data_IF_335439700100
#
_entry.id   IF_335439700100
#
_cell.length_a   1.000
_cell.length_b   1.000
_cell.length_c   1.000
_cell.angle_alpha   90.00
_cell.angle_beta   90.00
_cell.angle_gamma   90.00
#
_symmetry.space_group_name_H-M   'P 1'
#
loop_
_entity.id
_entity.type
_entity.pdbx_description
1 polymer ?
#
# COMPACT_ATOMS: atom_id res chain seq x y z
N UNK A 1 0.81 -11.90 8.54
CA UNK A 1 0.38 -10.12 8.55
C UNK A 1 0.11 -10.17 7.01
N UNK A 2 0.06 -10.57 6.26
CA UNK A 2 -0.96 -10.14 4.84
C UNK A 2 -2.21 -10.16 5.27
N UNK A 3 -3.12 -11.19 6.44
CA UNK A 3 -4.53 -11.34 6.11
C UNK A 3 -4.59 -9.69 7.63
N UNK A 4 -3.92 -9.47 8.44
CA UNK A 4 -3.99 -8.20 9.33
C UNK A 4 -3.41 -7.29 8.52
N UNK A 5 -2.98 -7.03 7.71
CA UNK A 5 -3.09 -5.31 7.09
C UNK A 5 -3.97 -5.39 6.32
N UNK A 6 -4.59 -6.08 5.83
CA UNK A 6 -6.09 -6.08 4.41
C UNK A 6 -6.94 -6.06 5.39
N UNK A 7 -7.30 -6.64 6.18
CA UNK A 7 -8.40 -5.98 7.21
C UNK A 7 -8.32 -4.63 7.95
N UNK A 8 -7.25 -4.30 8.16
CA UNK A 8 -6.96 -2.71 8.94
C UNK A 8 -7.05 -1.39 7.81
N UNK A 9 -6.41 -1.83 6.20
CA UNK A 9 -6.86 -0.80 5.97
C UNK A 9 -8.18 -1.15 4.73
N UNK A 10 -9.24 -2.33 5.07
CA UNK A 10 -10.23 -2.09 4.65
C UNK A 10 -11.06 -1.50 5.36
N UNK A 11 -11.01 -1.96 6.98
CA UNK A 11 -11.47 -1.36 8.00
C UNK A 11 -11.57 0.67 8.23
N UNK A 12 -10.34 0.46 8.02
CA UNK A 12 -9.35 2.13 8.25
C UNK A 12 -9.98 3.28 7.08
N UNK A 13 -9.95 2.85 5.84
CA UNK A 13 -9.37 3.44 4.24
C UNK A 13 -11.25 3.48 3.90
N UNK A 14 -11.51 2.46 3.63
CA UNK A 14 -13.07 1.61 2.96
C UNK A 14 -14.44 1.48 3.61
N UNK A 15 -13.77 1.46 5.09
CA UNK A 15 -15.19 1.10 5.71
C UNK A 15 -15.56 -0.08 5.48
N UNK A 16 -14.98 -1.34 5.23
CA UNK A 16 -15.20 -2.36 4.33
C UNK A 16 -14.21 -3.61 5.67
N UNK A 17 -14.89 -4.37 6.06
CA UNK A 17 -14.33 -5.60 6.65
C UNK A 17 -14.45 -7.20 5.44
N UNK A 18 -12.76 -6.94 5.58
CA UNK A 18 -12.69 -8.21 4.40
C UNK A 18 -12.96 -9.66 4.99
N UNK A 19 -13.31 -9.67 6.50
CA UNK A 19 -12.95 -10.58 7.29
C UNK A 19 -11.51 -12.15 6.84
N UNK A 20 -10.43 -11.36 6.71
CA UNK A 20 -9.31 -12.09 5.74
C UNK A 20 -8.93 -13.00 6.83
N UNK A 21 -9.30 -12.80 8.20
CA UNK A 21 -8.42 -13.46 9.61
C UNK A 21 -9.07 -14.54 9.49
N UNK A 22 -10.62 -14.44 9.51
CA UNK A 22 -11.79 -15.45 9.46
C UNK A 22 -12.26 -16.28 8.41
N UNK A 23 -11.39 -16.26 7.00
CA UNK A 23 -11.16 -16.88 6.06
C UNK A 23 -12.63 -16.68 5.03
N UNK A 24 -13.49 -15.89 5.59
CA UNK A 24 -15.01 -15.90 4.71
C UNK A 24 -15.17 -14.91 3.47
N UNK A 25 -14.18 -14.51 3.14
CA UNK A 25 -13.71 -13.77 1.58
C UNK A 25 -12.44 -14.40 1.06
N UNK A 26 -12.26 -15.77 1.12
CA UNK A 26 -11.31 -16.33 0.28
C UNK A 26 -11.09 -16.23 -1.19
N UNK A 27 -12.31 -16.48 -1.85
CA UNK A 27 -12.54 -15.79 -3.22
C UNK A 27 -12.19 -14.39 -3.59
N UNK A 28 -12.17 -13.51 -2.59
CA UNK A 28 -11.25 -11.74 -2.89
C UNK A 28 -10.10 -11.69 -2.96
N UNK A 29 -9.86 -12.62 -1.92
CA UNK A 29 -8.41 -12.70 -1.34
C UNK A 29 -7.05 -13.83 -2.83
N UNK A 30 -7.68 -14.67 -2.91
CA UNK A 30 -7.34 -15.64 -4.18
C UNK A 30 -7.33 -14.54 -5.66
N UNK A 31 -8.20 -13.56 -5.72
CA UNK A 31 -8.45 -12.90 -6.56
C UNK A 31 -7.53 -11.65 -6.40
N UNK A 32 -7.12 -11.30 -6.04
CA UNK A 32 -6.20 -10.31 -5.24
C UNK A 32 -4.91 -10.49 -5.06
N UNK A 33 -4.57 -12.05 -4.50
CA UNK A 33 -2.88 -12.39 -4.97
C UNK A 33 -2.89 -12.89 -6.44
N UNK A 34 -3.49 -13.09 -7.28
CA UNK A 34 -3.65 -13.53 -8.53
C UNK A 34 -3.38 -12.25 -9.49
N UNK A 35 -3.80 -11.16 -9.24
CA UNK A 35 -3.57 -9.80 -9.89
C UNK A 35 -1.80 -9.41 -9.56
N UNK A 36 -1.49 -9.08 -7.98
CA UNK A 36 -0.48 -8.64 -7.71
C UNK A 36 1.00 -9.86 -7.95
N UNK A 37 0.50 -11.21 -8.22
CA UNK A 37 1.84 -12.13 -8.60
C UNK A 37 2.28 -11.35 -9.96
N UNK A 38 3.76 -11.13 -10.05
CA UNK A 38 4.27 -11.04 -10.90
C UNK A 38 3.46 -12.13 -12.19
N UNK A 39 3.60 -11.51 -13.49
CA UNK A 39 3.50 -12.45 -14.36
C UNK A 39 5.18 -13.57 -15.00
N UNK A 40 4.55 -14.72 -15.28
CA UNK A 40 5.60 -15.10 -15.78
C UNK A 40 6.29 -14.44 -17.08
N UNK A 41 7.69 -15.04 -16.87
CA UNK A 41 8.58 -14.07 -18.13
C UNK A 41 8.04 -14.17 -19.36
N UNK A 42 7.54 -15.62 -19.21
CA UNK A 42 6.98 -15.89 -20.89
C UNK A 42 5.90 -14.91 -21.15
N UNK A 43 4.39 -14.79 -20.11
CA UNK A 43 3.84 -13.91 -20.32
C UNK A 43 4.26 -12.68 -20.04
N UNK A 44 5.27 -11.93 -19.85
CA UNK A 44 6.17 -10.83 -19.87
C UNK A 44 6.06 -9.82 -20.81
N UNK A 45 6.99 -11.12 -22.09
CA UNK A 45 7.22 -11.33 -23.16
C UNK A 45 6.38 -11.00 -24.03
N UNK A 46 5.17 -11.94 -23.80
CA UNK A 46 4.39 -12.34 -25.11
C UNK A 46 3.70 -10.73 -24.52
N UNK A 47 3.43 -10.06 -23.37
CA UNK A 47 2.53 -8.70 -23.38
C UNK A 47 3.55 -8.13 -23.96
N UNK A 48 4.58 -7.96 -23.90
CA UNK A 48 5.12 -6.87 -24.06
C UNK A 48 5.62 -6.69 -26.00
N UNK A 49 5.88 -7.53 -26.64
CA UNK A 49 6.14 -7.74 -27.98
C UNK A 49 4.89 -8.46 -28.88
N UNK A 50 4.16 -8.73 -28.28
CA UNK A 50 2.89 -9.14 -29.36
C UNK A 50 1.86 -8.23 -28.99
N UNK A 51 0.93 -7.29 -30.12
CA UNK A 51 0.03 -6.63 -30.45
C UNK A 51 -1.32 -7.44 -29.83
N UNK A 52 -2.46 -7.14 -28.81
CA UNK A 52 -3.55 -7.61 -28.34
C UNK A 52 -3.07 -8.99 -27.63
N UNK A 53 -2.13 -8.68 -27.43
CA UNK A 53 -1.72 -10.35 -26.29
C UNK A 53 -3.31 -10.23 -25.22
N UNK A 54 -3.07 -9.46 -24.33
CA UNK A 54 -4.23 -9.27 -23.62
C UNK A 54 -5.60 -9.48 -24.32
N UNK A 55 -5.72 -9.46 -25.13
CA UNK A 55 -7.52 -10.43 -26.31
C UNK A 55 -7.51 -11.74 -26.47
N UNK A 56 -6.28 -12.33 -26.02
CA UNK A 56 -6.19 -13.72 -26.49
C UNK A 56 -6.99 -14.58 -25.94
N UNK A 57 -7.34 -15.99 -26.12
CA UNK A 57 -8.76 -16.57 -25.86
C UNK A 57 -7.63 -17.54 -24.75
N UNK A 58 -6.03 -17.46 -23.51
CA UNK A 58 -5.58 -18.22 -23.15
C UNK A 58 -5.83 -18.32 -21.53
N UNK A 59 -6.17 -19.67 -21.09
CA UNK A 59 -6.85 -19.68 -20.10
C UNK A 59 -6.18 -18.96 -18.94
N UNK A 60 -4.70 -18.59 -18.91
CA UNK A 60 -3.85 -17.35 -18.30
C UNK A 60 -4.38 -16.16 -18.03
N UNK A 61 -4.92 -15.11 -19.09
CA UNK A 61 -5.11 -13.81 -19.65
C UNK A 61 -7.20 -14.15 -18.89
N UNK A 62 -7.72 -15.30 -19.31
CA UNK A 62 -8.75 -15.44 -18.90
C UNK A 62 -9.06 -15.57 -16.95
N UNK A 63 -8.70 -16.45 -16.66
CA UNK A 63 -8.40 -16.08 -15.03
C UNK A 63 -7.86 -14.63 -14.52
N UNK A 64 -7.12 -13.93 -15.26
CA UNK A 64 -6.89 -12.61 -14.51
C UNK A 64 -7.94 -11.75 -14.87
N UNK A 65 -8.33 -11.96 -16.15
CA UNK A 65 -9.73 -10.98 -16.47
C UNK A 65 -10.59 -11.76 -15.50
N UNK A 66 -11.06 -12.58 -14.99
CA UNK A 66 -12.04 -13.05 -14.03
C UNK A 66 -11.92 -12.50 -12.58
N UNK A 67 -10.38 -12.44 -12.38
CA UNK A 67 -10.18 -11.85 -10.80
C UNK A 67 -10.44 -10.49 -11.07
N UNK A 68 -9.51 -9.73 -11.73
CA UNK A 68 -10.28 -7.95 -11.75
C UNK A 68 -11.23 -7.97 -12.35
N UNK A 69 -12.29 -8.60 -12.54
CA UNK A 69 -13.84 -8.28 -12.65
C UNK A 69 -14.07 -8.34 -11.14
N UNK A 70 -13.55 -9.53 -10.20
CA UNK A 70 -14.07 -9.44 -9.11
C UNK A 70 -13.66 -8.85 -8.09
N UNK A 71 -12.56 -8.07 -8.15
CA UNK A 71 -12.23 -7.28 -6.87
C UNK A 71 -13.03 -6.00 -7.48
N UNK A 72 -12.60 -6.09 -8.70
CA UNK A 72 -13.47 -4.40 -9.27
C UNK A 72 -15.17 -4.94 -8.78
N UNK A 73 -15.93 -4.83 -9.07
CA UNK A 73 -17.27 -5.81 -8.31
C UNK A 73 -17.23 -5.33 -7.02
N UNK A 74 -16.65 -6.24 -6.32
CA UNK A 74 -16.40 -5.99 -4.55
C UNK A 74 -16.39 -4.40 -4.27
N UNK A 75 -15.21 -3.25 -4.52
CA UNK A 75 -14.96 -2.68 -4.61
C UNK A 75 -16.03 -1.33 -5.15
N UNK A 76 -17.02 -1.69 -6.32
CA UNK A 76 -17.96 -1.17 -6.99
C UNK A 76 -19.52 -1.51 -5.99
N UNK A 77 -19.30 -2.40 -5.53
CA UNK A 77 -20.78 -2.77 -4.47
C UNK A 77 -20.48 -1.92 -3.07
N UNK A 78 -19.23 -1.69 -2.91
CA UNK A 78 -18.76 -0.98 -1.34
C UNK A 78 -19.39 0.32 -1.76
N UNK A 79 -18.69 0.95 -2.89
CA UNK A 79 -18.91 2.58 -3.34
C UNK A 79 -20.65 2.81 -3.67
N UNK A 80 -20.64 2.07 -4.28
CA UNK A 80 -22.91 1.78 -4.53
C UNK A 80 -23.36 1.75 -3.18
N UNK A 81 -23.00 0.52 -2.02
CA UNK A 81 -23.41 0.91 -0.80
C UNK A 81 -23.50 2.41 -0.12
N UNK A 82 -22.24 3.32 -0.31
CA UNK A 82 -22.04 4.02 0.41
C UNK A 82 -22.78 5.25 -0.11
N UNK A 83 -22.76 5.31 -1.45
CA UNK A 83 -23.82 5.77 -2.44
C UNK A 83 -24.80 6.26 -1.92
N UNK A 84 -25.31 5.22 -1.69
CA UNK A 84 -27.19 4.79 -1.35
C UNK A 84 -27.73 5.83 -0.02
N UNK A 85 -26.57 5.31 1.08
CA UNK A 85 -26.36 5.55 2.03
C UNK A 85 -25.75 6.85 2.25
N UNK A 86 -26.64 7.60 3.08
CA UNK A 86 -25.88 9.20 3.21
C UNK A 86 -25.77 9.34 4.67
N UNK A 87 -24.40 8.77 5.02
CA UNK A 87 -24.10 8.66 6.64
C UNK A 87 -23.82 10.02 6.92
N UNK A 88 -23.24 10.82 5.92
CA UNK A 88 -23.48 12.33 6.46
C UNK A 88 -24.31 13.35 7.31
N UNK A 89 -25.30 12.61 7.55
CA UNK A 89 -26.74 12.86 8.44
C UNK A 89 -26.74 12.35 9.78
N UNK A 90 -25.44 11.39 9.86
CA UNK A 90 -25.61 10.44 11.49
C UNK A 90 -24.41 10.55 12.43
N UNK A 91 -23.55 11.38 12.40
CA UNK A 91 -22.36 11.55 12.76
C UNK A 91 -21.61 10.82 12.61
N UNK A 92 -21.65 9.66 11.49
CA UNK A 92 -20.88 8.18 11.54
C UNK A 92 -19.25 8.35 11.32
N UNK A 93 -18.41 7.72 11.50
CA UNK A 93 -16.81 7.95 11.26
C UNK A 93 -17.03 8.13 9.81
N UNK A 94 -16.27 9.09 9.65
CA UNK A 94 -16.17 9.37 7.70
C UNK A 94 -14.58 8.11 6.98
N UNK A 95 -14.50 7.90 6.32
CA UNK A 95 -13.49 7.12 5.68
C UNK A 95 -13.37 7.42 4.54
N UNK A 96 -11.74 7.00 4.18
CA UNK A 96 -11.57 7.26 2.98
C UNK A 96 -12.37 7.76 1.50
N UNK A 97 -13.21 6.38 1.53
CA UNK A 97 -13.95 6.73 0.03
C UNK A 97 -15.09 7.66 0.37
N UNK A 98 -15.89 7.85 1.34
CA UNK A 98 -16.91 8.99 1.82
C UNK A 98 -16.29 10.49 1.88
N UNK A 99 -14.92 10.48 1.65
CA UNK A 99 -13.87 11.64 1.16
C UNK A 99 -13.54 12.12 0.13
N UNK A 100 -13.34 10.77 -0.77
CA UNK A 100 -13.10 10.95 -2.13
C UNK A 100 -14.38 10.93 -2.90
N UNK A 101 -15.45 10.85 -2.67
CA UNK A 101 -16.90 10.64 -3.21
C UNK A 101 -17.50 12.16 -2.76
N UNK A 102 -16.89 13.06 -1.50
CA UNK A 102 -17.27 14.51 -1.59
C UNK A 102 -17.07 15.77 -2.07
N UNK A 103 -17.53 15.59 -3.51
CA UNK A 103 -17.44 16.39 -4.56
C UNK A 103 -17.94 18.15 -4.13
N UNK A 104 -18.27 18.23 -2.91
CA UNK A 104 -18.25 19.79 -2.43
C UNK A 104 -17.24 20.70 -2.31
N UNK A 105 -16.12 20.31 -2.12
CA UNK A 105 -14.71 21.12 -1.75
C UNK A 105 -13.54 21.16 -3.12
N UNK A 106 -13.90 19.99 -4.19
CA UNK A 106 -12.83 19.98 -4.99
C UNK A 106 -13.29 20.52 -6.20
N UNK A 107 -12.97 21.47 -7.07
CA UNK A 107 -12.15 22.29 -8.21
C UNK A 107 -12.57 20.59 -9.43
N UNK A 108 -12.43 19.57 -9.20
CA UNK A 108 -11.96 18.26 -9.71
C UNK A 108 -12.90 17.41 -8.90
N UNK A 109 -14.07 16.87 -9.92
CA UNK A 109 -15.05 15.72 -8.91
C UNK A 109 -14.27 14.39 -9.60
N UNK A 110 -14.63 13.41 -8.14
CA UNK A 110 -14.23 12.47 -8.26
C UNK A 110 -15.28 11.24 -8.96
N UNK A 111 -14.81 10.68 -10.11
CA UNK A 111 -16.49 9.79 -10.74
C UNK A 111 -16.28 8.35 -9.81
N UNK A 112 -16.99 8.01 -9.66
CA UNK A 112 -17.18 6.80 -8.66
C UNK A 112 -16.36 5.27 -9.36
N UNK A 113 -15.80 5.41 -11.03
CA UNK A 113 -14.73 5.14 -11.63
C UNK A 113 -13.20 5.20 -11.27
N UNK A 114 -13.06 6.70 -10.72
CA UNK A 114 -11.62 7.11 -10.25
C UNK A 114 -11.51 6.59 -8.81
N UNK A 115 -12.88 6.96 -8.25
CA UNK A 115 -12.79 6.11 -6.76
C UNK A 115 -12.22 5.27 -6.58
N UNK A 116 -13.11 3.90 -7.48
CA UNK A 116 -12.35 2.71 -7.36
C UNK A 116 -11.15 2.14 -8.09
N UNK A 117 -10.55 2.74 -8.80
CA UNK A 117 -9.29 3.19 -9.22
C UNK A 117 -8.10 3.40 -8.22
N UNK A 118 -8.63 4.46 -7.43
CA UNK A 118 -8.05 5.03 -6.01
C UNK A 118 -7.62 3.99 -5.18
N UNK A 119 -8.96 3.56 -5.08
CA UNK A 119 -9.36 2.00 -4.18
C UNK A 119 -8.44 1.15 -3.99
N UNK A 120 -8.26 0.40 -5.18
CA UNK A 120 -7.21 -0.48 -5.69
C UNK A 120 -5.79 -0.16 -5.54
N UNK A 121 -5.62 1.15 -5.88
CA UNK A 121 -4.18 2.06 -5.81
C UNK A 121 -3.74 1.58 -3.96
N UNK A 122 -4.71 2.12 -3.38
CA UNK A 122 -4.53 2.38 -1.71
C UNK A 122 -4.43 0.61 -1.25
N UNK A 123 -5.06 -0.24 -1.87
CA UNK A 123 -5.67 -1.38 -0.99
C UNK A 123 -4.22 -2.11 -1.51
N UNK A 124 -3.86 -1.73 -2.58
CA UNK A 124 -2.18 -2.30 -3.46
C UNK A 124 -0.76 -2.01 -2.00
N UNK A 125 -0.71 -0.69 -2.61
CA UNK A 125 0.00 -0.04 -1.98
C UNK A 125 -0.06 -0.02 -0.53
N UNK A 126 -0.50 0.03 0.21
CA UNK A 126 -0.53 0.13 2.01
C UNK A 126 -0.55 -1.24 2.35
N UNK A 127 -0.98 -1.83 1.82
CA UNK A 127 -1.26 -3.39 2.71
C UNK A 127 0.05 -4.50 2.36
N UNK A 128 0.13 -4.27 1.29
CA UNK A 128 1.76 -5.22 1.06
C UNK A 128 2.95 -4.81 1.52
N UNK A 129 3.36 -3.32 1.04
CA UNK A 129 4.13 -2.46 2.10
C UNK A 129 4.12 -2.68 3.59
N UNK A 130 3.36 -2.53 4.20
CA UNK A 130 3.46 -2.90 5.78
C UNK A 130 3.21 -4.55 6.39
N UNK A 131 2.73 -4.92 5.73
CA UNK A 131 2.39 -6.34 5.52
C UNK A 131 4.22 -7.16 5.97
N UNK A 132 5.00 -6.65 5.05
CA UNK A 132 6.36 -6.98 4.92
C UNK A 132 7.38 -6.04 5.83
N UNK A 133 6.77 -4.87 6.00
CA UNK A 133 7.80 -4.24 7.45
C UNK A 133 7.89 -5.60 8.60
N UNK A 134 6.17 -5.44 8.36
CA UNK A 134 6.39 -6.07 10.13
C UNK A 134 6.63 -7.58 9.60
N UNK A 135 6.87 -8.45 9.02
CA UNK A 135 7.49 -9.60 8.59
C UNK A 135 9.31 -9.26 9.02
N UNK A 136 9.44 -7.80 8.56
CA UNK A 136 10.96 -7.96 8.98
C UNK A 136 11.41 -7.20 10.38
N UNK A 137 10.21 -6.36 10.73
CA UNK A 137 10.35 -5.66 12.35
C UNK A 137 10.28 -7.28 13.20
N UNK A 138 9.44 -7.94 13.00
CA UNK A 138 9.08 -8.95 14.02
C UNK A 138 10.48 -9.70 13.83
N UNK A 139 11.08 -10.06 12.65
CA UNK A 139 12.29 -10.99 12.43
C UNK A 139 13.68 -10.42 13.14
N UNK A 140 13.69 -9.14 13.21
CA UNK A 140 14.52 -8.36 14.41
C UNK A 140 14.32 -8.50 15.22
N UNK A 141 13.29 -8.56 16.35
CA UNK A 141 13.02 -8.59 17.44
C UNK A 141 13.51 -9.83 17.83
N UNK A 142 12.98 -11.00 17.14
CA UNK A 142 13.39 -11.98 17.02
C UNK A 142 14.64 -12.98 17.48
N UNK A 143 15.77 -11.93 16.35
CA UNK A 143 17.15 -11.83 16.69
C UNK A 143 17.69 -11.20 18.01
N UNK A 144 17.13 -10.05 18.13
CA UNK A 144 18.11 -9.23 19.15
C UNK A 144 16.80 -9.10 20.41
N UNK A 145 16.64 -10.14 21.34
CA UNK A 145 16.18 -10.11 22.37
C UNK A 145 16.22 -9.03 23.52
N UNK A 146 17.53 -8.45 23.36
CA UNK A 146 17.18 -7.11 23.89
C UNK A 146 17.16 -5.43 23.47
N UNK A 147 16.81 -5.60 22.57
CA UNK A 147 15.85 -4.40 21.75
C UNK A 147 14.31 -4.57 22.25
N UNK A 148 14.09 -6.05 21.91
CA UNK A 148 12.73 -6.54 22.02
C UNK A 148 12.32 -6.35 23.46
N UNK A 149 13.27 -6.40 24.13
CA UNK A 149 12.60 -6.11 25.65
C UNK A 149 12.60 -4.65 25.86
N UNK A 150 13.58 -3.69 25.54
CA UNK A 150 13.47 -2.18 25.53
C UNK A 150 12.39 -1.64 24.52
N UNK A 151 11.73 -2.42 23.73
CA UNK A 151 10.53 -2.06 23.00
C UNK A 151 9.07 -2.22 23.75
N UNK A 152 9.76 -3.63 24.51
CA UNK A 152 8.39 -3.86 25.15
C UNK A 152 8.16 -3.27 26.78
N UNK A 153 9.43 -3.07 27.08
CA UNK A 153 9.27 -1.78 28.61
C UNK A 153 8.85 -0.22 28.10
N UNK A 154 8.88 0.08 27.13
CA UNK A 154 8.58 1.47 26.47
C UNK A 154 7.09 1.27 25.93
N UNK A 155 6.26 0.47 25.66
CA UNK A 155 5.18 0.04 25.03
C UNK A 155 4.14 -0.45 26.85
N UNK A 156 4.90 -0.58 27.62
CA UNK A 156 4.40 -1.13 29.07
C UNK A 156 4.47 0.14 29.68
N UNK A 157 5.26 1.42 29.72
CA UNK A 157 4.95 2.39 30.41
C UNK A 157 4.57 3.18 29.91
N UNK A 158 4.18 3.56 28.58
CA UNK A 158 3.28 4.43 27.68
C UNK A 158 2.00 3.86 27.94
N UNK A 159 1.28 2.28 28.40
CA UNK A 159 -0.18 2.43 28.36
C UNK A 159 -0.16 2.54 30.25
N UNK A 160 0.83 2.44 30.53
CA UNK A 160 0.61 2.74 32.19
C UNK A 160 0.20 4.02 32.50
N UNK A 161 0.88 5.03 31.79
CA UNK A 161 0.41 6.48 31.55
C UNK A 161 -0.48 6.45 31.24
N UNK A 162 -1.40 6.49 29.90
CA UNK A 162 -2.78 6.15 29.77
C UNK A 162 -3.37 5.57 30.32
N UNK A 163 -3.25 4.98 31.65
CA UNK A 163 -4.60 4.60 31.94
C UNK A 163 -5.01 3.03 31.54
N UNK A 164 -3.49 2.32 31.19
CA UNK A 164 -3.65 0.77 30.72
C UNK A 164 -3.84 0.35 28.94
N UNK A 165 -3.67 1.77 28.50
CA UNK A 165 -4.37 1.73 27.37
C UNK A 165 -3.06 2.58 26.31
N UNK A 166 -2.72 2.01 24.66
CA UNK A 166 -2.58 2.67 23.62
C UNK A 166 -3.60 3.16 22.71
N UNK A 167 -3.65 4.81 23.34
CA UNK A 167 -4.55 5.70 22.60
C UNK A 167 -3.73 6.32 21.14
N UNK A 168 -4.70 6.77 20.75
CA UNK A 168 -3.75 7.68 19.12
C UNK A 168 -3.07 8.77 19.58
N UNK A 169 -3.65 9.52 20.49
CA UNK A 169 -2.72 10.24 21.08
C UNK A 169 -0.98 9.94 21.87
N UNK A 170 -1.05 8.88 22.22
CA UNK A 170 0.25 8.34 22.91
C UNK A 170 0.96 7.81 21.77
N UNK A 171 0.56 7.40 21.17
CA UNK A 171 1.74 7.03 19.84
C UNK A 171 2.87 7.92 19.96
N UNK A 172 2.71 9.24 19.92
CA UNK A 172 3.79 9.73 19.97
C UNK A 172 4.67 9.59 20.81
N UNK A 173 4.00 9.10 21.68
CA UNK A 173 5.69 8.56 23.20
C UNK A 173 6.28 7.68 22.46
N UNK A 174 5.81 6.72 22.17
CA UNK A 174 6.40 5.53 21.33
C UNK A 174 7.70 5.85 20.19
N UNK A 175 8.90 6.38 21.30
CA UNK A 175 9.37 6.98 20.50
C UNK A 175 10.80 5.89 19.87
N UNK A 176 11.60 5.00 20.70
CA UNK A 176 11.89 3.78 20.83
C UNK A 176 11.09 2.63 19.70
N UNK A 177 10.19 2.56 20.01
CA UNK A 177 9.07 1.76 18.58
C UNK A 177 9.88 1.97 17.45
N UNK A 178 9.12 3.10 17.27
CA UNK A 178 9.22 4.31 15.99
C UNK A 178 10.61 4.19 15.21
N UNK A 179 11.59 4.49 15.88
CA UNK A 179 13.18 4.41 16.09
C UNK A 179 13.29 2.63 15.46
N UNK A 180 12.92 2.00 16.24
CA UNK A 180 13.58 0.37 15.93
C UNK A 180 12.24 0.35 14.07
N UNK A 181 11.45 0.54 13.82
CA UNK A 181 10.86 0.37 13.24
C UNK A 181 11.30 0.86 11.73
N UNK A 182 11.89 2.10 11.82
CA UNK A 182 12.71 3.01 11.12
C UNK A 182 13.92 2.46 10.77
N UNK A 183 14.65 2.45 11.74
CA UNK A 183 16.32 1.11 11.03
C UNK A 183 15.54 -0.10 10.94
N UNK A 184 14.59 -0.77 10.96
CA UNK A 184 14.43 -2.17 9.94
C UNK A 184 14.28 -1.36 8.88
N UNK A 185 13.64 -0.10 8.63
CA UNK A 185 12.78 0.03 6.49
C UNK A 185 14.37 0.08 6.30
N UNK A 186 15.48 1.01 6.74
CA UNK A 186 16.61 1.31 6.90
C UNK A 186 17.52 0.02 6.15
N UNK A 187 17.62 -0.91 7.01
CA UNK A 187 18.44 -2.03 6.51
C UNK A 187 17.52 -3.11 5.54
N UNK A 188 16.28 -3.03 5.91
CA UNK A 188 15.47 -4.26 5.28
C UNK A 188 13.96 -3.06 4.61
N UNK A 189 14.62 -2.16 3.48
CA UNK A 189 13.75 -1.54 2.78
C UNK A 189 12.59 -2.40 1.68
N UNK A 190 11.27 -2.53 2.07
CA UNK A 190 10.29 -3.04 1.46
C UNK A 190 10.21 -3.27 -0.02
N UNK A 191 10.14 -2.04 -0.66
CA UNK A 191 10.61 -1.09 -1.81
C UNK A 191 12.14 -1.02 -2.29
N UNK A 192 12.95 -1.89 -2.91
CA UNK A 192 14.23 -1.50 -3.39
C UNK A 192 14.18 -0.78 -4.57
N UNK A 193 13.53 -0.67 -4.91
CA UNK A 193 13.56 -0.09 -6.50
C UNK A 193 12.40 0.78 -6.63
N UNK A 194 12.35 2.82 -6.63
CA UNK A 194 11.42 3.78 -6.59
C UNK A 194 10.55 3.02 -8.01
N UNK A 195 9.80 3.12 -8.62
CA UNK A 195 8.85 3.77 -9.70
C UNK A 195 9.55 4.71 -10.58
N UNK A 196 9.86 4.02 -11.64
CA UNK A 196 10.67 4.43 -13.00
C UNK A 196 10.04 5.96 -13.00
N UNK A 197 10.75 6.30 -13.24
CA UNK A 197 10.34 8.20 -13.91
C UNK A 197 10.62 8.33 -15.18
N UNK A 198 9.97 9.44 -16.20
CA UNK A 198 10.40 9.84 -17.53
C UNK A 198 10.34 11.11 -17.37
N UNK A 199 10.96 11.78 -17.93
CA UNK A 199 11.49 13.30 -18.09
C UNK A 199 10.48 13.84 -18.55
N UNK A 200 9.37 14.30 -18.39
CA UNK A 200 8.00 15.17 -19.69
C UNK A 200 8.64 16.38 -20.73
N UNK A 201 9.88 17.04 -20.09
CA UNK A 201 10.55 18.25 -20.65
C UNK A 201 12.12 17.77 -20.15
N UNK A 202 12.98 18.36 -21.70
CA UNK A 202 14.25 18.31 -21.11
C UNK A 202 14.08 19.40 -20.11
N UNK A 203 15.57 19.02 -19.21
CA UNK A 203 16.12 19.25 -17.68
C UNK A 203 17.37 19.28 -17.52
N UNK A 204 17.84 19.84 -16.54
CA UNK A 204 19.54 19.96 -15.79
C UNK A 204 19.09 19.70 -14.47
N UNK A 205 20.11 18.05 -14.45
CA UNK A 205 19.97 17.85 -12.83
C UNK A 205 21.16 18.52 -12.51
N UNK A 206 20.96 19.30 -10.53
CA UNK A 206 22.36 19.92 -10.29
C UNK A 206 22.99 18.18 -9.53
N UNK A 207 23.73 18.76 -9.89
CA UNK A 207 24.89 17.45 -9.32
C UNK A 207 25.44 17.88 -8.30
N UNK A 208 26.11 17.07 -6.96
CA UNK A 208 26.91 17.12 -5.77
C UNK A 208 28.21 18.20 -6.44
N UNK A 209 28.89 17.82 -7.74
CA UNK A 209 30.47 18.08 -8.03
C UNK A 209 30.07 19.72 -8.43
N UNK A 210 28.68 20.90 -8.29
CA UNK A 210 28.18 21.48 -9.00
C UNK A 210 28.05 21.84 -10.31
N UNK A 211 28.20 20.84 -10.96
CA UNK A 211 28.14 20.62 -12.46
C UNK A 211 26.51 20.25 -13.10
N UNK A 212 25.73 20.70 -13.91
CA UNK A 212 24.42 19.99 -14.51
C UNK A 212 24.56 19.14 -15.18
N UNK A 213 23.78 18.04 -15.26
CA UNK A 213 23.73 17.01 -15.83
C UNK A 213 22.82 17.26 -16.85
N UNK A 214 22.52 17.07 -18.12
CA UNK A 214 21.60 17.62 -18.84
C UNK A 214 20.79 15.88 -19.49
N UNK A 215 19.30 16.68 -19.13
CA UNK A 215 18.02 14.78 -19.09
C UNK A 215 17.33 15.26 -20.07
N UNK A 216 17.53 14.87 -20.90
CA UNK A 216 16.41 15.37 -22.31
C UNK A 216 15.11 14.40 -22.25
N UNK A 217 14.39 15.00 -22.99
CA UNK A 217 12.68 14.55 -22.97
C UNK A 217 12.33 12.85 -23.15
N UNK A 218 11.94 12.61 -22.35
CA UNK A 218 11.54 10.75 -22.93
C UNK A 218 12.85 10.01 -21.71
N UNK A 219 13.98 10.31 -20.93
CA UNK A 219 14.55 9.89 -20.78
C UNK A 219 14.31 8.89 -18.87
N UNK A 220 14.57 8.17 -19.02
CA UNK A 220 13.88 7.10 -18.21
C UNK A 220 14.90 6.77 -17.06
N UNK A 221 14.12 7.04 -15.94
CA UNK A 221 15.65 6.62 -14.69
C UNK A 221 14.54 6.49 -13.36
N UNK A 222 15.42 5.58 -12.56
CA UNK A 222 15.17 4.47 -10.93
C UNK A 222 15.82 5.58 -9.98
N UNK A 223 15.25 5.78 -9.41
CA UNK A 223 16.22 6.14 -8.15
C UNK A 223 16.09 4.82 -7.15
N UNK A 224 17.40 4.47 -6.25
CA UNK A 224 17.99 3.80 -5.66
C UNK A 224 17.48 4.05 -4.12
N UNK A 225 17.23 3.63 -3.25
CA UNK A 225 16.92 3.73 -1.83
C UNK A 225 18.47 3.15 -1.42
N UNK A 226 18.92 2.59 -1.67
CA UNK A 226 20.13 2.03 -1.04
C UNK A 226 21.41 3.12 -1.40
N UNK A 227 21.29 3.48 -1.12
CA UNK A 227 22.72 4.85 -1.09
C UNK A 227 23.19 5.10 -0.02
N UNK A 228 22.23 4.91 1.24
CA UNK A 228 22.60 5.07 2.31
C UNK A 228 22.78 3.82 3.68
N UNK A 229 23.36 2.65 3.00
CA UNK A 229 24.05 1.77 3.22
C UNK A 229 25.08 1.81 3.97
N UNK A 230 25.75 2.87 5.15
CA UNK A 230 26.79 2.23 6.39
C UNK A 230 26.50 0.55 6.69
N UNK A 231 27.46 -0.07 6.17
CA UNK A 231 27.17 -1.57 6.64
C UNK A 231 28.15 -1.56 8.07
N UNK A 232 26.95 -2.32 9.08
CA UNK A 232 27.57 -2.75 10.38
C UNK A 232 28.62 -3.86 10.17
#
# INVERSE_FOLDING_TARGET
FTKLTLDIIGLSAFGYDFQSLTNQNERVMAAYKMMNQPPSILFAVGRVYLPFFDRWPLRAIQRRNDAKRMLFQTVDDVISAKLKSPRRRTGAATDLVDLMLDNQSTEHKISAEEARTHVMTFLTAGHETTSSTLCWVFSMLATHPEMETKARSECHDVAAANNGRIEWKSLGELKYVTAFIQETLRLYPTIAALATRETATDDYLPMASGKSYFVPKVYIYTTSILLWKDEF
#
